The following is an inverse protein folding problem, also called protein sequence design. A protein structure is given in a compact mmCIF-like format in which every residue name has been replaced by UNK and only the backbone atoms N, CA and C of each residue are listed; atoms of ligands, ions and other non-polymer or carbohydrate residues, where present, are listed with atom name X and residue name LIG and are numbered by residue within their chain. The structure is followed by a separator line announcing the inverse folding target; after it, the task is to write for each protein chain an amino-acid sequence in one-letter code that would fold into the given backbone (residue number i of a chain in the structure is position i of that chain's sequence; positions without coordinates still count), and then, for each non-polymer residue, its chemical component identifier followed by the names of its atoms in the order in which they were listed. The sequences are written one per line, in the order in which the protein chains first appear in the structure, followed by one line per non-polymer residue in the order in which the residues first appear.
data_IF_036047200385
#
_entry.id   IF_036047200385
#
_cell.length_a   1.000
_cell.length_b   1.000
_cell.length_c   1.000
_cell.angle_alpha   90.00
_cell.angle_beta   90.00
_cell.angle_gamma   90.00
#
_symmetry.space_group_name_H-M   'P 1'
#
loop_
_entity.id
_entity.type
_entity.pdbx_description
1 polymer ?
#
# COMPACT_ATOMS: atom_id res chain seq x y z
N UNK A 1 -30.43 -10.40 -45.17
CA UNK A 1 -30.32 -11.23 -43.99
C UNK A 1 -29.25 -10.73 -43.83
N UNK A 2 -29.15 -9.78 -43.05
CA UNK A 2 -27.68 -8.97 -42.13
C UNK A 2 -27.56 -10.01 -41.13
N UNK A 3 -26.66 -10.78 -40.99
CA UNK A 3 -26.05 -11.81 -39.30
C UNK A 3 -25.27 -10.78 -39.11
N UNK A 4 -26.01 -10.03 -37.65
CA UNK A 4 -25.73 -9.04 -37.04
C UNK A 4 -24.64 -9.92 -35.42
N UNK A 5 -23.74 -9.95 -35.76
CA UNK A 5 -22.45 -10.27 -34.86
C UNK A 5 -22.76 -9.48 -33.66
N UNK A 6 -23.66 -10.82 -32.49
CA UNK A 6 -23.51 -10.26 -31.02
C UNK A 6 -21.77 -10.43 -30.67
N UNK A 7 -21.68 -8.88 -30.12
CA UNK A 7 -20.70 -8.89 -29.32
C UNK A 7 -21.42 -9.62 -28.04
N UNK A 8 -20.76 -10.84 -27.53
CA UNK A 8 -21.02 -11.43 -26.63
C UNK A 8 -20.34 -10.32 -25.14
N UNK A 9 -21.04 -9.23 -24.42
CA UNK A 9 -20.51 -8.98 -23.47
C UNK A 9 -20.41 -9.92 -22.20
N UNK A 10 -18.57 -10.26 -22.07
CA UNK A 10 -18.80 -11.03 -21.14
C UNK A 10 -19.66 -10.44 -19.77
N UNK A 11 -20.03 -11.37 -18.99
CA UNK A 11 -20.33 -10.60 -17.66
C UNK A 11 -19.72 -9.82 -17.25
N UNK A 12 -20.15 -9.04 -16.33
CA UNK A 12 -18.89 -8.10 -15.37
C UNK A 12 -18.68 -8.93 -14.43
N UNK A 13 -17.12 -9.22 -13.95
CA UNK A 13 -16.16 -10.11 -13.38
C UNK A 13 -16.81 -9.21 -12.00
N UNK A 14 -17.37 -10.34 -11.45
CA UNK A 14 -17.52 -9.78 -9.73
C UNK A 14 -15.80 -9.95 -8.60
N UNK A 15 -14.70 -10.03 -9.63
CA UNK A 15 -13.46 -10.39 -8.92
C UNK A 15 -12.27 -9.88 -9.07
N UNK A 16 -11.13 -9.63 -8.75
CA UNK A 16 -10.21 -9.23 -9.42
C UNK A 16 -9.86 -10.59 -10.31
N UNK A 17 -9.74 -11.93 -9.63
CA UNK A 17 -8.87 -13.16 -9.69
C UNK A 17 -9.82 -14.16 -9.49
N UNK A 18 -10.59 -13.69 -8.62
CA UNK A 18 -11.62 -14.80 -7.86
C UNK A 18 -11.66 -14.92 -6.32
N UNK A 19 -12.75 -15.45 -6.26
CA UNK A 19 -13.39 -15.33 -4.29
C UNK A 19 -12.39 -15.77 -3.64
N UNK A 20 -11.80 -16.86 -3.75
CA UNK A 20 -10.73 -17.25 -2.81
C UNK A 20 -9.37 -16.34 -2.60
N UNK A 21 -8.94 -16.26 -4.10
CA UNK A 21 -7.77 -15.60 -4.21
C UNK A 21 -7.95 -13.99 -3.40
N UNK A 22 -8.89 -13.43 -3.82
CA UNK A 22 -9.26 -12.29 -3.44
C UNK A 22 -9.39 -12.36 -2.16
N UNK A 23 -10.84 -13.07 -1.17
CA UNK A 23 -10.60 -13.23 0.49
C UNK A 23 -8.91 -13.15 0.49
N UNK A 24 -7.96 -14.19 0.42
CA UNK A 24 -6.86 -14.52 0.65
C UNK A 24 -5.83 -12.96 0.97
N UNK A 25 -5.79 -12.58 -0.21
CA UNK A 25 -5.45 -11.42 -0.10
C UNK A 25 -5.47 -10.30 0.27
N UNK A 26 -6.91 -10.32 0.22
CA UNK A 26 -7.46 -8.84 0.93
C UNK A 26 -7.62 -8.77 2.57
N UNK A 27 -6.66 -9.97 2.82
CA UNK A 27 -6.60 -9.70 4.83
C UNK A 27 -7.03 -10.99 5.27
N UNK A 28 -7.84 -11.94 3.78
CA UNK A 28 -8.19 -13.16 4.85
C UNK A 28 -6.76 -14.20 5.20
N UNK A 29 -5.65 -13.49 4.43
CA UNK A 29 -4.19 -14.79 4.92
C UNK A 29 -4.00 -13.63 6.09
N UNK A 30 -4.30 -12.60 6.87
CA UNK A 30 -4.29 -12.32 7.95
C UNK A 30 -5.34 -12.96 9.04
N UNK A 31 -6.16 -13.57 8.61
CA UNK A 31 -6.73 -14.18 9.66
C UNK A 31 -6.55 -15.59 9.93
N UNK A 32 -6.18 -16.29 8.98
CA UNK A 32 -5.22 -17.64 9.26
C UNK A 32 -3.82 -17.67 10.05
N UNK A 33 -3.69 -16.57 9.62
CA UNK A 33 -1.92 -16.28 10.10
C UNK A 33 -2.01 -16.02 11.44
N UNK A 34 -2.63 -15.06 12.03
CA UNK A 34 -3.22 -14.69 13.40
C UNK A 34 -3.08 -15.94 14.60
N UNK A 35 -3.57 -16.26 14.69
CA UNK A 35 -4.01 -17.50 15.52
C UNK A 35 -2.71 -18.32 15.72
N UNK A 36 -2.07 -18.61 14.33
CA UNK A 36 -0.68 -19.42 14.73
C UNK A 36 0.27 -18.27 15.29
N UNK A 37 0.13 -16.57 14.57
CA UNK A 37 1.42 -16.17 15.68
C UNK A 37 1.06 -15.88 16.97
N UNK A 38 0.00 -16.06 17.62
CA UNK A 38 -0.19 -15.26 18.94
C UNK A 38 -0.15 -16.61 19.49
N UNK A 39 -0.01 -18.20 19.24
CA UNK A 39 -0.11 -19.02 19.83
C UNK A 39 1.51 -19.31 19.94
N UNK A 40 2.49 -18.78 19.30
CA UNK A 40 4.27 -18.61 19.67
C UNK A 40 4.47 -18.08 20.46
N UNK A 41 5.45 -18.24 21.19
CA UNK A 41 5.90 -18.16 22.22
C UNK A 41 6.95 -16.61 21.43
N UNK A 42 6.88 -14.98 21.87
CA UNK A 42 7.44 -13.89 21.41
C UNK A 42 9.08 -13.82 21.54
N UNK A 43 8.88 -14.24 22.83
CA UNK A 43 10.55 -14.33 22.92
C UNK A 43 11.05 -14.97 22.75
N UNK A 44 10.80 -16.29 22.35
CA UNK A 44 11.95 -17.15 21.98
C UNK A 44 12.23 -16.78 20.25
N UNK A 45 10.89 -16.57 19.65
CA UNK A 45 11.07 -17.10 18.30
C UNK A 45 11.07 -15.46 17.41
N UNK A 46 10.76 -14.35 17.99
CA UNK A 46 11.46 -12.74 17.35
C UNK A 46 12.54 -13.04 16.56
N UNK A 47 13.72 -13.27 16.77
CA UNK A 47 15.16 -13.33 15.72
C UNK A 47 14.68 -13.87 14.58
N UNK A 48 14.41 -15.05 14.39
CA UNK A 48 13.75 -16.06 14.03
C UNK A 48 12.49 -15.45 12.54
N UNK A 49 11.54 -14.83 13.45
CA UNK A 49 10.88 -14.55 12.44
C UNK A 49 11.23 -13.33 12.14
N UNK A 50 11.78 -12.23 12.72
CA UNK A 50 12.65 -10.92 12.10
C UNK A 50 13.48 -11.69 11.10
N UNK A 51 14.05 -12.33 10.95
CA UNK A 51 14.72 -12.80 9.87
C UNK A 51 13.98 -13.22 8.76
N UNK A 52 13.01 -14.15 9.25
CA UNK A 52 11.87 -14.85 8.17
C UNK A 52 11.40 -13.52 7.17
N UNK A 53 10.53 -12.49 8.29
CA UNK A 53 10.05 -11.33 8.05
C UNK A 53 10.94 -10.41 7.02
N UNK A 54 12.17 -10.36 7.14
CA UNK A 54 13.35 -9.89 6.30
C UNK A 54 12.88 -10.48 4.99
N UNK A 55 13.30 -12.14 5.19
CA UNK A 55 13.06 -12.70 3.61
C UNK A 55 11.67 -12.29 2.78
N UNK A 56 10.81 -12.45 3.56
CA UNK A 56 9.52 -11.79 3.23
C UNK A 56 9.16 -10.89 2.38
N UNK A 57 9.92 -9.39 3.20
CA UNK A 57 9.87 -8.03 3.10
C UNK A 57 10.76 -8.15 1.66
N UNK A 58 11.65 -8.95 1.25
CA UNK A 58 12.69 -9.01 0.03
C UNK A 58 11.74 -9.74 -1.24
N UNK A 59 10.80 -10.63 -1.07
CA UNK A 59 10.31 -11.02 -2.30
C UNK A 59 9.18 -10.46 -2.34
N UNK A 60 8.30 -9.87 -1.39
CA UNK A 60 7.09 -9.20 -1.21
C UNK A 60 6.59 -7.77 -1.22
N UNK A 61 7.67 -7.00 -0.44
CA UNK A 61 7.54 -5.70 0.08
C UNK A 61 8.07 -4.97 -1.06
N UNK A 62 9.37 -5.45 -0.65
CA UNK A 62 10.35 -4.24 -1.59
C UNK A 62 9.90 -4.15 -3.47
N UNK A 63 9.84 -5.52 -3.86
CA UNK A 63 8.90 -5.49 -5.01
C UNK A 63 7.97 -4.83 -5.08
N UNK A 64 6.86 -4.81 -4.22
CA UNK A 64 5.46 -3.83 -3.92
C UNK A 64 5.80 -2.52 -4.11
N UNK A 65 6.87 -2.11 -3.62
CA UNK A 65 7.15 -0.12 -3.18
C UNK A 65 7.38 -0.01 -4.82
N UNK A 66 8.56 -1.15 -5.50
CA UNK A 66 9.35 -0.86 -6.87
C UNK A 66 8.19 -1.11 -8.10
N UNK A 67 7.31 -1.74 -7.93
CA UNK A 67 5.94 -1.91 -8.81
C UNK A 67 5.16 -0.43 -9.29
N UNK A 68 5.17 0.20 -7.67
CA UNK A 68 4.33 1.55 -7.60
C UNK A 68 5.44 2.69 -8.42
N UNK A 69 6.95 2.80 -8.08
CA UNK A 69 7.71 3.16 -9.02
C UNK A 69 7.54 3.13 -10.93
N UNK A 70 7.13 2.04 -11.18
CA UNK A 70 7.40 1.54 -12.49
C UNK A 70 6.16 2.06 -13.01
N UNK A 71 4.59 2.06 -12.45
CA UNK A 71 3.60 2.49 -12.58
C UNK A 71 3.00 4.07 -12.54
N UNK A 72 3.80 4.39 -11.56
CA UNK A 72 3.93 5.71 -11.72
C UNK A 72 4.39 6.55 -12.67
N UNK A 73 5.78 6.50 -12.78
CA UNK A 73 6.49 6.65 -13.58
C UNK A 73 6.58 6.64 -14.98
N UNK A 74 6.08 5.80 -15.57
CA UNK A 74 5.36 5.04 -16.50
C UNK A 74 4.64 5.84 -17.53
N UNK A 75 5.30 6.53 -18.80
CA UNK A 75 4.88 8.01 -18.98
C UNK A 75 4.66 9.32 -18.31
N UNK A 76 5.09 9.43 -17.40
CA UNK A 76 5.50 10.42 -16.11
C UNK A 76 5.44 11.90 -17.42
N UNK A 77 5.93 12.21 -18.21
CA UNK A 77 6.09 13.41 -19.19
C UNK A 77 5.02 13.67 -19.34
N UNK A 78 4.13 12.73 -20.27
CA UNK A 78 2.65 12.98 -20.43
C UNK A 78 1.90 13.61 -19.66
N UNK A 79 1.70 12.48 -18.52
CA UNK A 79 0.76 12.51 -17.36
C UNK A 79 1.24 14.02 -16.26
N UNK A 80 2.10 14.59 -16.43
CA UNK A 80 2.84 15.79 -15.73
C UNK A 80 2.83 17.03 -16.28
N UNK A 81 2.96 16.93 -17.43
CA UNK A 81 3.13 18.02 -18.57
C UNK A 81 2.34 18.20 -19.76
N UNK A 82 1.64 16.94 -20.59
CA UNK A 82 1.43 17.08 -21.54
C UNK A 82 -0.31 17.34 -21.59
N UNK A 83 -0.98 17.94 -20.57
CA UNK A 83 -2.11 18.10 -20.95
C UNK A 83 -3.41 16.81 -20.75
N UNK A 84 -2.68 15.79 -20.83
CA UNK A 84 -3.20 14.33 -20.91
C UNK A 84 -4.54 14.28 -19.98
N UNK A 85 -4.30 14.58 -18.54
CA UNK A 85 -5.03 14.36 -17.57
C UNK A 85 -5.45 15.53 -16.84
N UNK A 86 -6.54 15.95 -16.38
CA UNK A 86 -7.14 17.85 -16.01
C UNK A 86 -6.04 18.17 -15.00
N UNK A 87 -5.64 18.97 -14.98
CA UNK A 87 -5.18 20.16 -14.15
C UNK A 87 -4.80 19.74 -12.96
N UNK A 88 -5.98 19.06 -12.20
CA UNK A 88 -5.63 18.75 -10.37
C UNK A 88 -4.92 17.44 -10.45
N UNK A 89 -5.11 16.63 -11.93
CA UNK A 89 -4.05 15.35 -12.04
C UNK A 89 -2.62 15.68 -12.09
N UNK A 90 -2.87 16.88 -13.16
CA UNK A 90 -1.31 17.24 -13.27
C UNK A 90 -0.30 17.59 -11.86
N UNK A 91 -1.15 18.69 -11.81
CA UNK A 91 0.01 19.17 -9.99
C UNK A 91 -0.35 17.62 -8.63
N UNK A 92 -0.97 16.86 -8.81
CA UNK A 92 -0.64 15.93 -8.05
C UNK A 92 0.60 15.03 -8.66
N UNK A 93 1.00 14.57 -9.88
CA UNK A 93 1.84 13.79 -10.68
C UNK A 93 2.84 14.70 -9.67
N UNK A 94 2.98 15.82 -10.38
CA UNK A 94 3.73 16.56 -10.00
C UNK A 94 4.59 16.93 -8.62
N UNK A 95 3.66 16.89 -7.77
CA UNK A 95 3.68 17.15 -6.26
C UNK A 95 4.44 15.52 -6.00
N UNK A 96 4.01 14.92 -6.10
CA UNK A 96 4.14 13.55 -5.63
C UNK A 96 5.38 12.61 -6.59
N UNK A 97 5.54 13.28 -7.44
CA UNK A 97 6.78 12.37 -8.69
C UNK A 97 8.14 13.31 -8.70
N UNK A 98 8.03 14.81 -8.49
CA UNK A 98 9.18 15.86 -7.99
C UNK A 98 9.22 16.22 -6.89
N UNK A 99 8.15 17.78 -6.90
CA UNK A 99 8.22 17.88 -5.67
C UNK A 99 8.47 17.51 -3.80
N UNK A 100 7.52 16.42 -3.44
CA UNK A 100 7.54 15.60 -2.28
C UNK A 100 8.71 14.65 -2.21
N UNK A 101 9.46 14.27 -3.02
CA UNK A 101 10.88 13.74 -3.14
C UNK A 101 12.06 14.44 -3.12
N UNK A 102 11.82 15.92 -3.61
CA UNK A 102 13.03 16.42 -3.61
C UNK A 102 13.16 16.85 -2.41
N UNK A 103 11.81 17.33 -1.95
CA UNK A 103 12.04 18.21 -0.37
C UNK A 103 12.41 16.75 0.62
N UNK A 104 12.01 15.97 0.55
CA UNK A 104 12.28 14.74 1.34
C UNK A 104 13.48 13.99 1.40
N UNK A 105 14.24 14.36 0.14
CA UNK A 105 15.47 13.94 0.09
C UNK A 105 16.75 15.47 0.28
N UNK A 106 16.27 16.61 0.00
CA UNK A 106 16.62 17.93 0.60
C UNK A 106 17.07 17.38 2.33
N UNK A 107 15.58 17.16 3.32
CA UNK A 107 15.68 17.17 4.50
C UNK A 107 16.26 16.10 4.81
N UNK A 108 16.51 15.16 4.33
CA UNK A 108 17.27 13.56 5.13
C UNK A 108 18.62 14.25 4.54
N UNK A 109 19.08 14.84 3.70
CA UNK A 109 20.42 14.50 3.31
C UNK A 109 21.01 16.12 4.14
N UNK A 110 20.59 16.90 4.06
CA UNK A 110 20.34 18.03 5.53
C UNK A 110 20.88 17.68 7.10
N UNK A 111 20.29 16.79 7.40
CA UNK A 111 19.82 16.33 8.31
C UNK A 111 20.83 15.15 8.63
N UNK A 112 21.40 14.37 7.56
CA UNK A 112 22.43 13.37 7.54
C UNK A 112 23.36 14.72 7.87
N UNK A 113 23.99 15.41 6.98
CA UNK A 113 24.82 16.46 7.06
C UNK A 113 25.29 17.33 8.35
N UNK A 114 24.22 17.58 9.03
CA UNK A 114 24.02 18.29 10.11
C UNK A 114 24.58 17.36 11.89
N UNK A 115 24.29 15.90 11.13
CA UNK A 115 25.03 15.26 12.26
C UNK A 115 23.83 14.94 13.30
N UNK A 116 22.65 15.83 13.24
CA UNK A 116 21.49 15.81 13.92
C UNK A 116 20.58 14.31 14.20
N UNK A 117 20.50 13.91 14.97
CA UNK A 117 19.73 12.23 15.44
C UNK A 117 17.97 12.76 15.41
N UNK A 118 17.89 14.04 15.88
CA UNK A 118 17.04 14.50 16.48
C UNK A 118 15.71 14.48 14.98
N UNK A 119 16.39 15.56 14.18
CA UNK A 119 15.79 15.78 13.02
C UNK A 119 15.77 14.34 11.93
N UNK A 120 16.57 13.37 12.29
CA UNK A 120 16.28 12.00 11.75
C UNK A 120 15.50 11.30 12.61
N UNK A 121 14.82 11.72 13.32
CA UNK A 121 13.95 10.83 14.12
C UNK A 121 12.57 11.47 13.79
N UNK A 122 12.08 12.98 13.36
CA UNK A 122 11.21 13.57 12.93
C UNK A 122 10.73 13.26 11.50
N UNK A 123 12.10 12.14 11.15
CA UNK A 123 11.24 11.62 9.90
C UNK A 123 10.88 9.94 9.46
N UNK A 124 11.34 9.46 10.85
CA UNK A 124 10.92 7.81 11.15
C UNK A 124 9.26 8.51 11.69
N UNK A 125 9.29 9.27 12.33
CA UNK A 125 8.09 9.74 13.02
C UNK A 125 7.03 9.69 11.92
N UNK A 126 7.31 10.55 10.98
CA UNK A 126 6.29 10.60 9.68
C UNK A 126 6.80 9.78 8.77
N UNK A 127 7.27 8.76 8.84
CA UNK A 127 7.28 7.62 8.12
C UNK A 127 6.06 6.87 8.52
N UNK A 128 6.12 6.32 10.53
CA UNK A 128 5.16 5.61 10.60
C UNK A 128 3.88 6.25 10.58
N UNK A 129 3.56 7.51 11.09
CA UNK A 129 2.14 8.54 10.13
C UNK A 129 1.49 8.05 9.19
N UNK A 130 2.14 8.19 7.91
CA UNK A 130 2.29 7.97 6.34
C UNK A 130 2.06 6.34 6.29
N UNK A 131 2.85 5.81 6.56
CA UNK A 131 2.56 4.15 6.68
C UNK A 131 1.04 3.98 7.30
N UNK A 132 0.85 3.93 8.37
CA UNK A 132 -0.53 3.79 8.92
C UNK A 132 -1.62 4.38 8.08
N UNK A 133 -1.23 5.39 7.88
CA UNK A 133 -2.63 6.10 6.73
C UNK A 133 -2.76 5.01 5.66
N UNK A 134 -1.09 4.93 4.80
CA UNK A 134 -1.36 4.55 4.22
C UNK A 134 -2.18 2.79 3.80
N UNK A 135 -1.74 2.08 4.75
CA UNK A 135 -2.48 0.36 5.36
C UNK A 135 -4.08 1.37 5.30
N UNK A 136 -4.86 2.13 5.97
CA UNK A 136 -5.84 2.29 6.35
C UNK A 136 -6.84 2.58 4.63
N UNK A 137 -6.17 3.53 4.35
CA UNK A 137 -6.36 4.14 2.87
C UNK A 137 -6.81 3.25 2.00
N UNK A 138 -5.48 2.29 2.16
CA UNK A 138 -5.62 0.41 0.86
C UNK A 138 -6.99 0.30 1.57
N UNK A 139 -6.88 -0.20 2.49
CA UNK A 139 -8.14 -1.44 3.09
C UNK A 139 -9.24 -0.40 2.25
N UNK A 140 -9.33 1.22 2.75
CA UNK A 140 -10.93 1.51 2.20
C UNK A 140 -10.79 1.04 0.64
N UNK A 141 -9.63 1.77 0.25
CA UNK A 141 -9.71 1.47 -1.66
C UNK A 141 -10.36 0.40 -1.71
N UNK A 142 -9.90 -0.68 -1.28
CA UNK A 142 -10.37 -1.75 -1.57
C UNK A 142 -11.89 -2.29 -1.43
N UNK A 143 -12.56 -1.69 -0.63
CA UNK A 143 -13.73 -1.94 -0.29
C UNK A 143 -14.29 -1.37 -1.24
N UNK A 144 -14.22 0.06 -1.56
CA UNK A 144 -14.86 0.64 -3.28
C UNK A 144 -14.30 -0.29 -4.15
N UNK A 145 -13.41 -0.84 -4.39
CA UNK A 145 -13.00 -1.80 -5.90
C UNK A 145 -13.91 -2.90 -5.64
N UNK A 146 -14.06 -3.54 -4.72
CA UNK A 146 -14.88 -5.21 -4.08
C UNK A 146 -16.92 -4.23 -4.65
N UNK A 147 -16.57 -3.40 -4.04
CA UNK A 147 -18.06 -2.54 -4.33
C UNK A 147 -18.64 -2.09 -5.80
N UNK A 148 -17.55 -2.22 -6.50
CA UNK A 148 -17.33 -1.56 -7.56
C UNK A 148 -18.02 -2.81 -8.65
N UNK A 149 -16.60 -3.77 -8.27
CA UNK A 149 -16.68 -5.27 -9.12
C UNK A 149 -18.00 -5.83 -8.78
N UNK A 150 -18.47 -5.62 -7.62
CA UNK A 150 -19.87 -6.55 -6.94
C UNK A 150 -20.94 -5.74 -8.10
N UNK A 151 -21.00 -4.44 -8.11
CA UNK A 151 -21.86 -3.61 -8.20
C UNK A 151 -22.84 -3.33 -7.11
N UNK A 152 -22.35 -3.17 -6.07
CA UNK A 152 -23.25 -2.89 -4.47
C UNK A 152 -22.45 -1.32 -4.10
N UNK A 153 -22.62 -0.51 -3.90
CA UNK A 153 -22.21 0.76 -4.01
C UNK A 153 -23.02 1.23 -2.44
N UNK A 154 -22.16 1.99 -1.32
CA UNK A 154 -22.44 2.58 -0.63
C UNK A 154 -22.99 3.66 -1.18
N UNK A 155 -23.86 4.20 -0.30
CA UNK A 155 -24.06 5.84 -0.34
C UNK A 155 -23.35 6.57 -0.15
N UNK A 156 -23.54 8.34 0.25
CA UNK A 156 -22.47 9.10 0.08
C UNK A 156 -22.06 9.29 1.30
N UNK A 157 -23.63 9.09 2.46
CA UNK A 157 -23.62 9.17 3.96
C UNK A 157 -22.89 8.26 4.46
N UNK A 158 -22.86 6.87 4.06
CA UNK A 158 -22.16 5.85 4.65
C UNK A 158 -20.72 5.60 4.22
N UNK A 159 -20.41 6.13 2.94
CA UNK A 159 -19.13 6.42 2.69
C UNK A 159 -18.14 7.14 3.72
N UNK A 160 -19.09 8.36 3.67
CA UNK A 160 -18.18 9.45 5.03
C UNK A 160 -18.50 8.68 6.02
N UNK A 161 -19.38 8.09 6.52
CA UNK A 161 -19.03 7.24 7.87
C UNK A 161 -18.05 6.25 8.05
N UNK A 162 -17.81 5.89 7.04
CA UNK A 162 -16.45 4.70 6.74
C UNK A 162 -15.28 5.18 6.54
N UNK A 163 -14.88 6.32 6.04
CA UNK A 163 -14.15 7.53 5.78
C UNK A 163 -13.89 8.14 7.15
N UNK A 164 -14.73 8.38 7.79
CA UNK A 164 -14.42 9.03 9.55
C UNK A 164 -14.04 8.27 10.14
N UNK A 165 -14.47 7.09 10.18
CA UNK A 165 -14.23 5.95 10.96
C UNK A 165 -12.66 5.57 10.61
N UNK A 166 -12.32 5.51 9.45
CA UNK A 166 -10.84 5.01 8.89
C UNK A 166 -9.97 6.10 9.03
N UNK A 167 -10.24 7.32 9.39
CA UNK A 167 -9.52 8.52 9.88
C UNK A 167 -9.40 8.24 11.29
N UNK A 168 -10.33 7.91 12.33
CA UNK A 168 -10.46 7.91 13.48
C UNK A 168 -9.47 6.98 14.23
N UNK A 169 -9.96 5.90 13.55
CA UNK A 169 -9.20 4.60 14.26
C UNK A 169 -7.54 4.99 14.10
N UNK A 170 -6.94 5.11 12.74
CA UNK A 170 -5.94 5.54 12.29
C UNK A 170 -4.99 6.73 13.16
N UNK A 171 -5.71 7.81 13.56
CA UNK A 171 -5.16 8.73 14.76
C UNK A 171 -5.01 8.30 15.75
N UNK A 172 -6.03 7.82 16.22
CA UNK A 172 -6.44 6.96 17.31
C UNK A 172 -5.02 6.21 18.19
N UNK A 173 -4.98 5.19 17.11
CA UNK A 173 -3.52 4.16 16.78
C UNK A 173 -2.38 4.52 16.87
N UNK A 174 -2.10 5.72 15.97
CA UNK A 174 -0.91 6.17 16.12
C UNK A 174 -0.55 7.08 17.24
N UNK A 175 -1.90 8.38 17.88
CA UNK A 175 -1.86 8.89 19.14
C UNK A 175 -1.31 7.86 20.24
N UNK A 176 -2.05 6.94 20.16
CA UNK A 176 -1.90 5.46 21.34
C UNK A 176 -0.35 4.99 21.21
N UNK A 177 0.63 4.87 19.49
CA UNK A 177 1.95 4.09 19.89
C UNK A 177 2.49 5.10 20.08
N UNK A 178 2.51 6.37 19.70
CA UNK A 178 2.99 7.21 20.64
C UNK A 178 3.58 7.81 21.83
N UNK A 179 2.23 7.74 22.84
CA UNK A 179 2.06 7.29 24.57
C UNK A 179 2.64 6.59 24.51
N UNK A 180 2.63 5.17 24.15
CA UNK A 180 2.90 4.33 25.15
C UNK A 180 4.74 3.81 24.69
N UNK A 181 5.20 4.22 23.35
CA UNK A 181 6.51 4.34 22.69
C UNK A 181 7.44 5.68 22.66
N UNK A 182 8.10 5.50 23.99
CA UNK A 182 8.87 7.14 23.97
C UNK A 182 9.90 7.13 23.40
N UNK A 183 10.74 5.87 22.88
CA UNK A 183 12.00 5.36 22.58
C UNK A 183 11.91 4.19 21.59
N UNK A 184 12.43 4.70 20.47
CA UNK A 184 12.09 3.36 19.19
C UNK A 184 13.77 3.27 18.54
N UNK A 185 14.07 2.10 17.84
CA UNK A 185 15.29 2.02 16.63
C UNK A 185 14.47 1.64 15.66
N UNK A 186 15.53 2.58 14.06
CA UNK A 186 15.02 1.31 13.07
C UNK A 186 16.72 1.90 12.65
N UNK A 187 17.13 0.68 12.00
CA UNK A 187 18.28 0.22 11.54
C UNK A 187 19.71 0.74 12.45
N UNK A 188 19.51 0.47 14.00
CA UNK A 188 20.47 1.13 14.65
C UNK A 188 20.91 2.43 15.08
N UNK A 189 19.41 3.11 14.00
CA UNK A 189 18.91 4.71 14.61
C UNK A 189 18.06 4.31 15.90
N UNK A 190 18.79 5.05 16.81
CA UNK A 190 17.84 5.48 17.90
C UNK A 190 16.97 6.76 17.92
N UNK A 191 15.58 6.90 17.97
CA UNK A 191 15.01 8.25 18.38
C UNK A 191 13.89 8.26 19.05
N UNK A 192 13.11 9.31 19.33
CA UNK A 192 11.93 9.73 20.05
C UNK A 192 10.55 10.11 19.58
N UNK A 193 9.75 9.15 19.86
CA UNK A 193 8.47 9.22 19.52
C UNK A 193 7.93 10.65 20.39
N UNK A 194 6.84 11.24 19.37
CA UNK A 194 6.00 12.31 19.63
C UNK A 194 5.46 11.75 21.87
N UNK A 195 5.56 12.82 22.37
CA UNK A 195 4.81 13.39 23.14
C UNK A 195 3.16 13.36 23.69
N UNK A 196 2.68 12.52 23.10
CA UNK A 196 1.26 12.94 23.30
C UNK A 196 0.45 12.73 24.64
N UNK A 197 -0.06 13.73 24.62
CA UNK A 197 -0.85 13.46 26.35
C UNK A 197 -2.13 12.32 26.13
N UNK A 198 -2.17 12.00 27.52
CA UNK A 198 -3.17 10.87 27.44
C UNK A 198 -4.41 10.95 27.10
N UNK A 199 -5.17 12.38 27.56
CA UNK A 199 -6.17 12.94 27.06
C UNK A 199 -6.34 12.77 25.83
N UNK A 200 -5.62 12.86 24.66
CA UNK A 200 -5.74 13.00 23.31
C UNK A 200 -5.80 11.90 23.07
N UNK A 201 -5.31 10.44 23.71
CA UNK A 201 -5.56 8.95 23.66
C UNK A 201 -6.62 8.75 23.82
N UNK A 202 -7.41 9.40 25.20
CA UNK A 202 -8.73 8.85 25.50
C UNK A 202 -9.85 9.55 24.79
N UNK A 203 -9.90 10.67 24.43
CA UNK A 203 -10.73 11.71 23.50
C UNK A 203 -10.76 10.66 21.90
N UNK A 204 -9.18 10.30 21.36
CA UNK A 204 -9.10 9.53 19.94
C UNK A 204 -9.84 8.41 20.20
N UNK A 205 -9.62 6.98 21.39
CA UNK A 205 -10.38 6.01 21.39
C UNK A 205 -11.53 5.76 21.37
N UNK A 206 -12.37 6.99 22.16
CA UNK A 206 -13.92 7.44 22.15
C UNK A 206 -14.53 7.91 20.60
N UNK A 207 -13.59 8.40 20.13
CA UNK A 207 -14.30 9.00 18.55
C UNK A 207 -13.77 7.85 17.91
N UNK A 208 -12.58 7.04 17.82
CA UNK A 208 -12.59 6.03 17.37
C UNK A 208 -14.08 4.38 17.61
N UNK A 209 -14.51 4.60 18.35
CA UNK A 209 -15.85 3.27 19.18
C UNK A 209 -16.67 3.45 18.88
N UNK A 210 -16.86 5.16 19.00
CA UNK A 210 -18.67 5.82 18.29
C UNK A 210 -18.57 5.59 16.61
N UNK A 211 -17.13 5.90 15.99
CA UNK A 211 -17.82 5.88 14.54
C UNK A 211 -17.39 4.53 14.78
N UNK A 212 -16.60 3.38 15.06
CA UNK A 212 -16.31 2.09 14.93
C UNK A 212 -18.00 1.20 14.85
N UNK A 213 -18.85 1.93 15.81
CA UNK A 213 -20.18 1.21 15.86
C UNK A 213 -21.21 1.71 14.87
N UNK A 214 -20.97 3.48 14.63
CA UNK A 214 -21.61 4.28 13.02
C UNK A 214 -21.48 2.76 12.14
N UNK A 215 -20.05 2.42 11.48
CA UNK A 215 -19.56 1.68 10.67
C UNK A 215 -20.33 0.45 10.62
N UNK A 216 -20.68 -0.30 12.05
CA UNK A 216 -21.58 -0.99 12.55
C UNK A 216 -22.63 -1.22 11.88
N UNK A 217 -23.27 0.08 12.00
CA UNK A 217 -24.75 0.41 11.98
C UNK A 217 -25.39 0.18 10.24
N UNK A 218 -24.41 1.23 9.42
CA UNK A 218 -24.27 1.46 8.63
C UNK A 218 -23.61 -0.07 7.68
N UNK A 219 -23.49 -1.10 8.13
CA UNK A 219 -23.11 -2.67 7.56
C UNK A 219 -24.27 -2.98 7.65
N UNK A 220 -24.97 -3.31 9.35
CA UNK A 220 -25.90 -4.23 9.38
C UNK A 220 -27.38 -3.67 8.52
N UNK A 221 -27.76 -2.61 8.39
CA UNK A 221 -28.84 -1.61 7.58
C UNK A 221 -28.33 -1.96 6.53
N UNK A 222 -27.02 -1.84 5.86
CA UNK A 222 -27.03 -2.00 4.25
C UNK A 222 -27.17 -3.61 3.81
N UNK A 223 -26.92 -4.44 4.69
CA UNK A 223 -27.41 -6.07 4.80
C UNK A 223 -29.00 -6.20 4.81
N UNK A 224 -29.36 -5.87 5.79
CA UNK A 224 -31.13 -5.62 6.10
C UNK A 224 -31.76 -5.27 5.03
N UNK A 225 -31.15 -3.94 4.67
CA UNK A 225 -31.58 -3.59 2.87
C UNK A 225 -31.49 -4.28 1.93
N UNK A 226 -30.18 -5.05 1.45
CA UNK A 226 -29.96 -5.47 -0.06
C UNK A 226 -29.55 -6.87 -0.16
N UNK A 227 -29.82 -7.36 1.42
CA UNK A 227 -29.24 -9.23 1.75
C UNK A 227 -28.01 -9.49 1.31
N UNK A 228 -27.05 -8.18 0.89
CA UNK A 228 -25.82 -9.23 0.49
C UNK A 228 -24.90 -7.73 0.31
N UNK A 229 -23.84 -8.16 0.61
CA UNK A 229 -22.44 -7.53 0.92
C UNK A 229 -21.34 -7.26 0.47
N UNK A 230 -20.23 -6.02 0.00
CA UNK A 230 -18.76 -6.58 -0.46
C UNK A 230 -18.01 -7.06 0.29
N UNK A 231 -18.32 -8.43 0.99
CA UNK A 231 -17.34 -9.67 1.76
C UNK A 231 -16.01 -9.10 1.87
N UNK A 232 -15.04 -9.26 1.01
CA UNK A 232 -13.89 -8.90 0.71
C UNK A 232 -13.16 -7.59 1.46
N UNK A 233 -14.02 -6.64 0.05
CA UNK A 233 -13.90 -5.30 0.16
C UNK A 233 -14.17 -5.24 1.97
N UNK A 234 -14.97 -5.52 2.96
CA UNK A 234 -15.19 -5.74 4.61
C UNK A 234 -13.72 -5.94 4.85
N UNK A 235 -13.82 -7.33 4.47
CA UNK A 235 -12.88 -7.94 5.20
C UNK A 235 -11.31 -6.98 4.95
N UNK A 236 -11.03 -6.61 4.04
CA UNK A 236 -9.67 -5.39 4.02
C UNK A 236 -9.68 -4.27 4.36
N UNK A 237 -11.10 -3.79 4.90
CA UNK A 237 -11.49 -2.66 5.81
C UNK A 237 -11.13 -3.23 6.97
N UNK A 238 -11.79 -3.85 7.71
CA UNK A 238 -11.90 -4.27 9.29
C UNK A 238 -9.94 -5.17 9.46
N UNK A 239 -9.39 -5.59 8.75
CA UNK A 239 -8.21 -6.21 8.80
C UNK A 239 -7.17 -5.31 8.45
N UNK A 240 -7.31 -3.91 7.77
CA UNK A 240 -6.22 -3.12 7.65
C UNK A 240 -6.66 -1.93 8.72
N UNK A 241 -7.33 -1.68 9.41
CA UNK A 241 -7.70 -0.72 10.27
C UNK A 241 -7.52 -1.36 11.79
N UNK A 242 -8.09 -2.63 11.94
CA UNK A 242 -8.15 -3.00 13.51
C UNK A 242 -7.06 -4.18 13.53
N UNK A 243 -7.09 -5.00 12.62
CA UNK A 243 -5.64 -5.92 12.97
C UNK A 243 -4.66 -5.61 12.94
N UNK A 244 -4.43 -4.44 11.83
CA UNK A 244 -2.77 -4.28 11.48
C UNK A 244 -2.17 -3.13 12.19
N UNK A 245 -4.02 -2.07 12.56
CA UNK A 245 -3.19 -0.91 13.08
C UNK A 245 -3.51 -1.02 14.38
N UNK A 246 -4.79 -0.95 14.98
CA UNK A 246 -5.10 -0.79 16.70
C UNK A 246 -4.59 -2.28 17.28
N UNK A 247 -4.46 -3.46 16.92
CA UNK A 247 -3.54 -4.46 17.26
C UNK A 247 -2.61 -4.85 16.73
N UNK A 248 -1.69 -3.85 16.45
CA UNK A 248 -0.50 -4.32 16.10
C UNK A 248 0.78 -4.18 17.06
N UNK A 249 0.15 -3.71 18.48
CA UNK A 249 1.04 -3.53 19.31
C UNK A 249 0.64 -4.69 20.61
N UNK A 250 -0.12 -5.83 20.09
CA UNK A 250 -0.33 -7.10 20.56
C UNK A 250 0.30 -8.01 20.96
N UNK A 251 1.60 -8.31 20.02
CA UNK A 251 2.19 -9.32 19.57
C UNK A 251 3.39 -8.99 18.63
N UNK A 252 4.81 -8.74 19.30
CA UNK A 252 5.78 -8.13 18.14
C UNK A 252 5.96 -9.18 17.27
N UNK A 253 5.88 -10.52 16.94
CA UNK A 253 5.83 -11.03 16.06
C UNK A 253 4.81 -10.55 14.76
N UNK A 254 3.39 -9.90 15.33
CA UNK A 254 2.39 -9.68 14.72
C UNK A 254 3.33 -7.94 13.89
N UNK A 255 3.73 -7.50 14.56
CA UNK A 255 4.15 -6.48 13.61
C UNK A 255 4.82 -6.81 12.58
N UNK A 256 5.84 -7.82 12.73
CA UNK A 256 6.69 -8.06 11.66
C UNK A 256 6.47 -8.72 10.45
N UNK A 257 4.73 -9.61 10.60
CA UNK A 257 4.62 -10.12 8.93
C UNK A 257 3.28 -8.62 8.54
N UNK A 258 2.73 -8.01 9.24
CA UNK A 258 1.91 -7.12 8.82
C UNK A 258 2.23 -5.94 7.44
N UNK A 259 3.54 -6.10 7.22
CA UNK A 259 4.45 -5.54 6.03
C UNK A 259 4.06 -6.55 4.82
N UNK A 260 4.16 -7.47 4.76
CA UNK A 260 4.44 -8.56 3.83
C UNK A 260 2.83 -9.03 3.81
N UNK A 261 1.89 -8.83 4.44
CA UNK A 261 0.35 -9.20 4.41
C UNK A 261 -0.92 -7.52 3.95
N UNK A 262 0.28 -6.62 4.04
CA UNK A 262 -0.02 -5.34 3.14
C UNK A 262 0.00 -5.44 1.97
N UNK A 263 1.38 -5.75 1.81
CA UNK A 263 1.83 -6.15 0.02
C UNK A 263 1.40 -7.12 -0.94
N UNK A 264 0.91 -8.02 0.36
CA UNK A 264 -0.06 -9.23 -0.78
C UNK A 264 -1.43 -8.15 -1.06
N UNK A 265 -1.81 -7.57 -0.40
CA UNK A 265 -3.16 -7.44 -0.56
C UNK A 265 -3.11 -5.78 -2.00
N UNK A 266 -1.97 -5.21 -2.15
CA UNK A 266 -1.26 -4.45 -2.62
C UNK A 266 -1.52 -5.21 -3.95
N UNK A 267 -0.43 -5.81 -4.34
CA UNK A 267 -0.48 -6.63 -5.37
C UNK A 267 -1.44 -7.23 -5.90
N UNK A 268 -2.69 -7.34 -5.09
CA UNK A 268 -3.32 -8.16 -5.90
C UNK A 268 -3.90 -6.76 -6.73
N UNK A 269 -4.08 -6.18 -6.66
CA UNK A 269 -4.39 -4.36 -7.47
C UNK A 269 -3.40 -3.97 -8.33
N UNK A 270 -2.30 -4.03 -8.05
CA UNK A 270 -0.96 -4.23 -9.25
C UNK A 270 -1.05 -5.27 -10.40
N UNK A 271 -1.10 -6.68 -9.96
CA UNK A 271 -0.76 -7.70 -11.13
C UNK A 271 -2.51 -7.39 -11.85
N UNK A 272 -3.36 -7.54 -11.12
CA UNK A 272 -4.81 -7.18 -12.30
C UNK A 272 -4.59 -5.79 -12.95
N UNK A 273 -3.91 -4.95 -12.66
CA UNK A 273 -3.66 -3.27 -13.45
C UNK A 273 -3.00 -3.92 -14.41
N UNK A 274 -1.67 -4.07 -14.55
CA UNK A 274 -0.66 -4.70 -14.91
C UNK A 274 -1.02 -5.74 -16.07
N UNK A 275 -2.14 -6.80 -15.57
CA UNK A 275 -2.27 -7.90 -16.74
C UNK A 275 -3.03 -7.00 -17.48
N UNK A 276 -3.85 -6.52 -16.94
CA UNK A 276 -4.81 -5.43 -18.22
C UNK A 276 -4.30 -4.72 -19.43
N UNK A 277 -3.46 -3.80 -18.27
CA UNK A 277 -2.26 -2.81 -19.23
C UNK A 277 -1.67 -3.50 -20.44
N UNK A 278 -0.80 -4.93 -19.98
CA UNK A 278 -0.30 -6.08 -20.86
C UNK A 278 -0.86 -6.61 -21.97
N UNK A 279 -2.29 -6.93 -21.40
CA UNK A 279 -3.63 -7.22 -22.77
C UNK A 279 -3.49 -6.48 -23.92
N UNK A 280 -3.90 -5.18 -23.00
CA UNK A 280 -4.32 -3.91 -24.08
C UNK A 280 -3.38 -3.39 -25.24
N UNK A 281 -1.81 -3.45 -24.29
CA UNK A 281 -1.03 -3.52 -25.31
C UNK A 281 -0.21 -4.56 -26.30
N UNK A 282 -0.97 -5.82 -26.04
CA UNK A 282 -0.13 -6.83 -26.77
C UNK A 282 -2.02 -7.31 -28.00
N UNK A 283 -2.66 -6.70 -27.83
CA UNK A 283 -3.77 -7.32 -28.42
C UNK A 283 -3.82 -7.22 -29.57
N UNK A 284 -3.69 -8.42 -30.66
CA UNK A 284 -3.99 -8.65 -32.08
C UNK A 284 -4.66 -7.02 -32.71
N UNK A 285 -3.95 -6.74 -33.75
CA UNK A 285 -4.23 -5.56 -34.03
C UNK A 285 -5.69 -5.22 -35.14
N UNK A 286 -6.14 -6.74 -35.70
CA UNK A 286 -7.26 -6.75 -36.38
C UNK A 286 -8.54 -7.07 -35.14
N UNK A 287 -8.77 -7.63 -34.05
CA UNK A 287 -9.52 -8.59 -33.10
C UNK A 287 -9.72 -9.87 -33.55
N UNK A 288 -9.44 -10.32 -35.27
CA UNK A 288 -9.07 -11.90 -35.61
C UNK A 288 -8.12 -12.77 -36.23
N UNK A 289 -7.64 -12.62 -34.68
CA UNK A 289 -6.42 -13.17 -34.77
C UNK A 289 -6.82 -14.79 -34.69
N UNK A 290 -6.30 -15.51 -35.63
CA UNK A 290 -6.10 -16.62 -35.53
C UNK A 290 -5.35 -17.57 -34.04
N UNK A 291 -5.52 -18.77 -34.21
CA UNK A 291 -4.88 -19.56 -32.81
C UNK A 291 -3.70 -19.19 -32.59
N UNK A 292 -2.62 -18.94 -33.31
CA UNK A 292 -1.47 -18.36 -33.29
C UNK A 292 -1.11 -17.25 -33.12
N UNK A 293 -1.72 -16.45 -33.33
CA UNK A 293 -1.80 -14.69 -33.42
C UNK A 293 -2.31 -14.63 -31.85
N UNK A 294 -3.08 -15.33 -31.61
CA UNK A 294 -3.82 -15.17 -29.80
C UNK A 294 -2.65 -15.99 -29.13
N UNK A 295 -2.13 -17.39 -29.01
CA UNK A 295 -0.83 -17.87 -28.60
C UNK A 295 0.24 -16.65 -28.42
N UNK A 296 0.48 -15.85 -29.40
CA UNK A 296 1.26 -15.05 -29.46
C UNK A 296 1.40 -13.81 -28.70
N UNK A 297 0.10 -13.12 -28.91
CA UNK A 297 -0.06 -12.30 -27.77
C UNK A 297 -0.02 -12.70 -26.24
N UNK A 298 -0.60 -14.22 -26.11
CA UNK A 298 -0.40 -14.16 -24.64
C UNK A 298 0.62 -14.58 -24.25
N UNK A 299 1.51 -14.78 -25.18
CA UNK A 299 3.47 -14.81 -24.13
C UNK A 299 3.93 -13.87 -24.12
N UNK A 300 3.07 -12.66 -24.87
CA UNK A 300 4.24 -11.36 -24.72
C UNK A 300 3.74 -10.71 -23.55
N UNK A 301 2.02 -10.94 -23.03
CA UNK A 301 1.62 -10.47 -21.73
C UNK A 301 2.42 -10.92 -20.62
N UNK A 302 2.65 -12.49 -20.71
CA UNK A 302 3.46 -13.31 -20.11
C UNK A 302 4.88 -12.87 -19.91
N UNK A 303 5.22 -12.24 -20.89
CA UNK A 303 7.17 -11.76 -20.89
C UNK A 303 6.78 -10.43 -20.05
N UNK A 304 5.96 -9.92 -20.59
CA UNK A 304 5.84 -8.08 -20.00
C UNK A 304 5.34 -8.42 -18.47
N UNK A 305 4.53 -9.40 -18.00
CA UNK A 305 4.52 -9.25 -16.17
C UNK A 305 5.79 -9.84 -15.82
N UNK A 306 6.67 -10.87 -16.46
CA UNK A 306 7.73 -11.67 -16.11
C UNK A 306 8.70 -10.43 -15.79
N UNK A 307 9.06 -9.88 -16.76
CA UNK A 307 9.99 -8.67 -17.13
C UNK A 307 9.06 -7.24 -15.71
N UNK A 308 8.02 -7.21 -15.94
CA UNK A 308 7.67 -6.15 -14.93
C UNK A 308 8.05 -6.34 -13.16
N UNK A 309 7.79 -8.09 -13.29
CA UNK A 309 8.25 -8.27 -11.44
C UNK A 309 9.49 -8.66 -11.32
N UNK A 310 10.35 -8.62 -12.15
CA UNK A 310 12.23 -9.04 -12.31
C UNK A 310 12.62 -7.71 -11.80
N UNK A 311 11.98 -6.50 -12.92
CA UNK A 311 12.36 -5.44 -12.88
C UNK A 311 11.72 -4.81 -11.23
N UNK A 312 11.06 -5.38 -10.85
CA UNK A 312 10.27 -4.82 -9.45
C UNK A 312 10.98 -5.72 -7.89
N UNK A 313 11.39 -6.29 -9.01
CA UNK A 313 12.54 -7.29 -7.53
C UNK A 313 13.96 -6.79 -7.30
N UNK A 314 14.57 -6.72 -8.32
CA UNK A 314 15.63 -5.88 -9.07
C UNK A 314 15.94 -4.41 -8.29
N UNK A 315 14.71 -3.54 -8.91
CA UNK A 315 15.15 -2.19 -8.35
C UNK A 315 14.67 -2.23 -6.59
N UNK A 316 13.87 -3.00 -6.48
CA UNK A 316 13.29 -2.85 -4.93
C UNK A 316 14.57 -3.50 -4.10
N UNK A 317 15.47 -4.33 -4.27
CA UNK A 317 16.93 -4.61 -4.14
C UNK A 317 17.51 -3.78 -3.57
N UNK A 318 18.11 -3.30 -4.76
CA UNK A 318 18.85 -2.06 -4.91
C UNK A 318 18.48 -0.88 -4.16
N UNK A 319 17.23 -0.43 -4.68
CA UNK A 319 16.37 0.84 -3.52
C UNK A 319 16.60 0.85 -1.60
N UNK A 320 16.55 -0.70 -1.27
CA UNK A 320 16.38 -1.17 0.29
C UNK A 320 17.77 -1.29 0.39
N UNK A 321 18.41 -1.94 -0.29
CA UNK A 321 19.95 -2.80 0.38
C UNK A 321 21.02 -2.11 -0.18
N UNK A 322 20.85 -2.34 -2.02
CA UNK A 322 22.23 -2.32 -2.67
C UNK A 322 22.94 -0.89 -2.64
N UNK A 323 21.34 0.62 -2.88
CA UNK A 323 21.87 1.64 -3.03
C UNK A 323 22.78 2.00 -1.47
N UNK A 324 21.87 2.20 -0.56
CA UNK A 324 22.49 2.81 1.13
C UNK A 324 23.56 1.90 1.75
N UNK A 325 24.04 0.69 1.31
CA UNK A 325 25.30 -0.69 1.47
C UNK A 325 26.02 0.21 0.95
N UNK A 326 26.22 0.49 -0.70
CA UNK A 326 27.59 1.48 -1.22
C UNK A 326 27.43 2.96 -0.21
N UNK A 327 26.20 3.82 -0.56
CA UNK A 327 26.67 4.33 0.41
C UNK A 327 27.90 4.65 2.05
N UNK A 328 26.83 3.23 3.16
CA UNK A 328 27.98 3.23 4.05
C UNK A 328 29.48 2.56 3.54
N UNK A 329 29.55 1.93 2.44
CA UNK A 329 30.85 1.63 2.25
C UNK A 329 30.96 2.72 1.86
N UNK A 330 31.16 3.82 0.91
CA UNK A 330 31.67 5.02 0.58
C UNK A 330 32.02 5.83 1.51
N UNK A 331 31.20 6.62 2.50
CA UNK A 331 31.18 7.34 3.20
C UNK A 331 31.38 7.25 4.36
N UNK A 332 32.32 7.34 4.89
CA UNK A 332 32.56 7.30 6.34
C UNK A 332 32.03 8.34 7.62
N UNK A 333 32.31 9.87 7.23
CA UNK A 333 31.89 10.14 8.23
C UNK A 333 30.86 10.33 8.68
N UNK A 334 29.45 10.27 8.17
CA UNK A 334 28.21 10.17 8.78
C UNK A 334 28.06 9.13 9.60
N UNK A 335 28.51 8.10 9.21
CA UNK A 335 28.52 6.41 10.21
C UNK A 335 29.13 6.83 11.39
N UNK A 336 30.22 7.90 11.33
CA UNK A 336 31.22 7.88 12.88
C UNK A 336 29.71 8.54 13.56
N UNK A 337 29.44 9.08 13.08
CA UNK A 337 28.04 10.57 13.74
C UNK A 337 27.45 9.94 14.17
N UNK A 338 26.57 9.55 13.07
CA UNK A 338 24.71 9.24 13.69
C UNK A 338 24.80 7.43 13.43
N UNK A 339 25.79 6.99 13.02
CA UNK A 339 25.80 5.64 13.55
C UNK A 339 25.88 4.18 11.78
N UNK A 340 26.13 3.48 11.93
CA UNK A 340 26.69 2.65 10.69
C UNK A 340 25.41 2.38 9.83
N UNK A 341 24.01 2.95 10.48
CA UNK A 341 22.84 2.26 9.32
C UNK A 341 21.89 3.70 9.37
N UNK A 342 22.83 4.83 9.40
CA UNK A 342 22.40 6.19 9.19
C UNK A 342 21.58 6.12 7.19
N UNK A 343 22.32 5.38 6.61
CA UNK A 343 21.80 5.40 4.75
C UNK A 343 20.70 4.19 4.73
N UNK A 344 20.92 3.11 5.36
CA UNK A 344 19.86 2.23 5.67
C UNK A 344 18.18 2.83 6.04
N UNK A 345 18.60 3.35 7.13
CA UNK A 345 17.77 4.25 7.69
C UNK A 345 17.09 5.56 6.83
N UNK A 346 17.74 5.79 5.69
CA UNK A 346 17.75 7.13 5.02
C UNK A 346 16.79 6.80 4.12
N UNK A 347 17.47 5.17 3.64
CA UNK A 347 16.58 4.92 2.47
C UNK A 347 15.01 4.53 2.50
N UNK A 348 15.06 3.79 3.44
CA UNK A 348 13.58 3.06 4.18
C UNK A 348 13.13 4.03 4.94
N UNK A 349 13.08 5.09 5.25
CA UNK A 349 12.16 6.27 5.20
C UNK A 349 11.85 7.26 3.96
N UNK A 350 13.32 7.49 3.03
CA UNK A 350 12.21 8.18 2.06
C UNK A 350 11.74 6.93 1.26
N UNK A 351 12.04 5.89 1.05
CA UNK A 351 10.73 4.65 -0.13
C UNK A 351 9.31 4.87 0.71
N UNK A 352 9.57 4.47 1.49
CA UNK A 352 7.85 4.41 2.38
C UNK A 352 7.89 6.00 2.34
N UNK A 353 7.53 6.82 2.60
CA UNK A 353 7.58 8.11 2.43
C UNK A 353 7.00 8.74 1.16
N UNK A 354 7.59 8.35 0.57
CA UNK A 354 7.43 8.47 -1.42
C UNK A 354 6.66 7.55 -1.87
N UNK A 355 6.55 6.40 -1.17
CA UNK A 355 5.55 5.73 -1.98
C UNK A 355 4.45 6.17 -1.31
N UNK A 356 4.08 6.39 -0.15
CA UNK A 356 2.90 6.70 -0.26
C UNK A 356 2.44 8.01 -0.45
N UNK A 357 3.35 9.28 -1.33
CA UNK A 357 2.63 10.38 -2.12
C UNK A 357 2.40 9.95 -3.51
N UNK A 358 3.12 8.48 -4.18
CA UNK A 358 2.69 8.41 -5.63
C UNK A 358 1.25 7.64 -5.67
N UNK A 359 0.80 6.72 -4.17
CA UNK A 359 0.23 5.69 -4.44
C UNK A 359 -1.57 7.15 -3.99
N UNK A 360 -1.21 7.76 -3.54
CA UNK A 360 -2.30 8.87 -3.42
C UNK A 360 -2.42 9.63 -4.73
N UNK A 361 -2.17 9.23 -5.55
CA UNK A 361 -1.76 9.88 -6.59
C UNK A 361 -2.47 8.55 -7.96
N UNK A 362 -1.71 7.75 -7.79
CA UNK A 362 -2.43 6.42 -9.27
C UNK A 362 -3.79 5.63 -8.85
N UNK A 363 -3.94 5.31 -7.49
CA UNK A 363 -5.11 4.88 -7.56
C UNK A 363 -6.14 5.64 -7.37
N UNK A 364 -6.33 6.85 -7.88
CA UNK A 364 -7.76 7.84 -7.53
C UNK A 364 -8.60 7.34 -9.26
N UNK A 365 -9.93 7.68 -8.27
CA UNK A 365 -10.91 7.29 -9.35
C UNK A 365 -10.71 8.14 -11.10
N UNK A 366 -10.77 9.25 -10.36
CA UNK A 366 -10.21 10.64 -12.06
C UNK A 366 -8.76 10.03 -12.70
N UNK A 367 -7.97 8.98 -12.10
CA UNK A 367 -6.65 8.64 -12.99
C UNK A 367 -7.67 7.55 -14.55
N UNK A 368 -7.01 8.12 -15.71
CA UNK A 368 -7.87 7.38 -16.59
C UNK A 368 -7.56 5.80 -16.53
N UNK A 369 -5.62 5.88 -16.02
CA UNK A 369 -5.59 4.14 -16.39
C UNK A 369 -6.22 3.66 -15.21
N UNK A 370 -6.37 4.23 -14.43
CA UNK A 370 -6.67 3.01 -12.88
C UNK A 370 -8.70 2.72 -13.51
N UNK A 371 -9.08 3.97 -14.24
CA UNK A 371 -10.28 3.48 -14.59
C UNK A 371 -10.71 2.55 -16.05
N UNK A 372 -9.62 2.37 -16.87
CA UNK A 372 -9.23 1.70 -17.50
C UNK A 372 -8.86 0.13 -17.50
N UNK A 373 -7.30 -0.18 -16.41
CA UNK A 373 -6.57 -1.02 -16.20
C UNK A 373 -7.35 -1.71 -15.40
N UNK A 374 -7.61 -0.70 -14.18
CA UNK A 374 -8.30 -1.83 -12.75
C UNK A 374 -9.44 -2.47 -12.96
N UNK A 375 -10.49 -1.47 -13.97
CA UNK A 375 -11.97 -1.91 -13.32
C UNK A 375 -12.31 -2.39 -15.00
N UNK A 376 -11.71 -2.05 -16.20
CA UNK A 376 -11.99 -2.66 -17.42
C UNK A 376 -12.85 -1.86 -17.87
#
# INVERSE_FOLDING_TARGET
MQTGTRTQSSAPRRYLFGPVRDFLTFGGSSLVLLPVVLALPADRFVATFAFAALLLAHVINHPHFAHSYQIFYRGFAKKAFAGSIGREMQLRYLFAGIVAPALLALFLVTAVAAGEVRTLGYAANAMALFVGWHYVKQGYGLLMVDCALKKRFFGDRDKKVLLVNSYAVWLSAWAYGNAKISKTSLWGIEYFTFAIPEWIVFVGIAIASITSALTLAVLVQGFRERGQLPWNGILAYFVSIYLWLAFVSVNPLWLLITPALHSLQYLAVVWRFETNYATALNAPASGTADEKGWNSSRNRVRLHILVFVMIGAVAGFIGFWGAPLLLTAAAEAPQKALGAGVFLFSAWVFINVHHYFMDNVMWRRNNPDTKLYLFG
#
